data_IF_788319469094
#
_entry.id   IF_788319469094
#
_cell.length_a   1.000
_cell.length_b   1.000
_cell.length_c   1.000
_cell.angle_alpha   90.00
_cell.angle_beta   90.00
_cell.angle_gamma   90.00
#
_symmetry.space_group_name_H-M   'P 1'
#
loop_
_entity.id
_entity.type
_entity.pdbx_description
1 polymer ?
#
# COMPACT_ATOMS: atom_id res chain seq x y z
N UNK A 1 -25.41 6.58 -1.39
CA UNK A 1 -24.10 6.50 -0.50
C UNK A 1 -24.49 7.75 1.07
N UNK A 2 -24.46 6.89 1.57
CA UNK A 2 -23.98 7.75 2.93
C UNK A 2 -24.08 9.14 3.75
N UNK A 3 -24.67 10.59 3.61
CA UNK A 3 -23.48 11.32 4.14
C UNK A 3 -22.40 12.27 4.42
N UNK A 4 -21.98 11.10 5.73
CA UNK A 4 -21.15 11.28 6.21
C UNK A 4 -20.01 11.12 5.56
N UNK A 5 -20.52 9.64 5.13
CA UNK A 5 -19.38 9.08 4.05
C UNK A 5 -19.08 9.79 2.82
N UNK A 6 -20.16 10.69 2.15
CA UNK A 6 -19.77 11.52 0.96
C UNK A 6 -18.73 12.81 1.89
N UNK A 7 -18.74 13.19 2.80
CA UNK A 7 -18.65 14.24 3.47
C UNK A 7 -16.48 13.38 3.86
N UNK A 8 -16.53 12.46 4.50
CA UNK A 8 -15.51 11.72 4.86
C UNK A 8 -14.51 11.77 3.59
N UNK A 9 -14.79 10.99 2.49
CA UNK A 9 -14.30 11.40 0.72
C UNK A 9 -14.09 12.58 0.28
N UNK A 10 -14.35 13.62 0.63
CA UNK A 10 -14.69 14.78 0.39
C UNK A 10 -13.02 15.65 1.35
N UNK A 11 -13.08 15.29 2.17
CA UNK A 11 -12.06 15.75 3.08
C UNK A 11 -10.76 14.94 2.78
N UNK A 12 -10.86 13.58 2.74
CA UNK A 12 -9.31 12.91 2.37
C UNK A 12 -8.76 13.24 0.91
N UNK A 13 -9.74 13.41 0.50
CA UNK A 13 -9.41 14.32 -1.52
C UNK A 13 -8.81 15.59 -0.84
N UNK A 14 -9.53 16.54 -0.28
CA UNK A 14 -8.83 17.69 -0.28
C UNK A 14 -7.72 18.12 0.75
N UNK A 15 -7.92 17.23 1.35
CA UNK A 15 -6.68 17.34 2.27
C UNK A 15 -5.16 16.20 1.78
N UNK A 16 -5.83 15.31 1.00
CA UNK A 16 -4.84 14.10 0.47
C UNK A 16 -4.57 13.81 -0.87
N UNK A 17 -5.75 14.46 -1.63
CA UNK A 17 -5.60 14.11 -2.73
C UNK A 17 -3.84 14.23 -3.73
N UNK A 18 -3.74 15.31 -3.80
CA UNK A 18 -2.41 15.62 -4.36
C UNK A 18 -0.88 15.16 -3.71
N UNK A 19 -0.80 14.62 -2.62
CA UNK A 19 0.15 13.76 -1.92
C UNK A 19 -0.10 12.35 -2.17
N UNK A 20 -1.58 12.26 -2.47
CA UNK A 20 -1.72 10.92 -2.87
C UNK A 20 -1.06 10.63 -4.83
N UNK A 21 -1.91 11.67 -5.06
CA UNK A 21 -1.11 11.45 -6.84
C UNK A 21 0.46 11.10 -6.84
N UNK A 22 1.25 12.53 -6.21
CA UNK A 22 2.60 12.59 -6.05
C UNK A 22 3.28 11.43 -5.62
N UNK A 23 2.74 10.12 -4.07
CA UNK A 23 3.13 9.05 -3.92
C UNK A 23 3.06 8.00 -4.86
N UNK A 24 1.67 8.09 -5.85
CA UNK A 24 1.79 7.06 -6.95
C UNK A 24 2.49 7.07 -8.01
N UNK A 25 2.59 8.89 -8.83
CA UNK A 25 3.51 8.96 -9.58
C UNK A 25 4.87 8.57 -9.17
N UNK A 26 5.74 8.61 -8.05
CA UNK A 26 6.75 8.20 -7.78
C UNK A 26 6.63 6.33 -8.22
N UNK A 27 5.76 6.02 -7.66
CA UNK A 27 5.71 4.43 -8.27
C UNK A 27 5.96 3.79 -9.78
N UNK A 28 4.80 4.94 -10.17
CA UNK A 28 4.39 4.44 -11.84
C UNK A 28 5.47 5.16 -12.54
N UNK A 29 5.57 5.99 -12.83
CA UNK A 29 6.60 7.01 -13.29
C UNK A 29 5.81 8.19 -13.81
N UNK A 30 4.31 7.94 -14.12
CA UNK A 30 3.32 8.65 -14.63
C UNK A 30 2.56 9.19 -14.08
N UNK A 31 2.01 10.63 -14.37
CA UNK A 31 1.03 11.14 -13.92
C UNK A 31 -0.27 11.27 -13.93
N UNK A 32 -0.69 10.43 -15.40
CA UNK A 32 -2.05 9.90 -15.88
C UNK A 32 -2.49 8.65 -15.38
N UNK A 33 -1.46 8.07 -15.11
CA UNK A 33 -1.66 6.65 -14.43
C UNK A 33 -1.99 6.65 -13.01
N UNK A 34 -0.99 7.59 -12.24
CA UNK A 34 -1.37 7.74 -11.48
C UNK A 34 -2.91 8.71 -10.41
N UNK A 35 -3.04 9.51 -11.57
CA UNK A 35 -4.56 9.71 -11.09
C UNK A 35 -5.73 9.02 -11.65
N UNK A 36 -5.24 8.19 -12.48
CA UNK A 36 -6.47 6.93 -12.41
C UNK A 36 -6.10 6.03 -11.40
N UNK A 37 -5.62 5.58 -11.18
CA UNK A 37 -4.95 4.91 -10.09
C UNK A 37 -5.61 5.22 -8.94
N UNK A 38 -5.92 7.06 -8.69
CA UNK A 38 -5.69 7.63 -7.03
C UNK A 38 -7.16 7.33 -7.41
N UNK A 39 -7.63 7.81 -8.42
CA UNK A 39 -9.56 7.38 -8.76
C UNK A 39 -10.16 5.74 -8.45
N UNK A 40 -9.25 5.50 -8.93
CA UNK A 40 -9.75 4.12 -8.70
C UNK A 40 -9.81 3.51 -7.28
N UNK A 41 -8.43 4.57 -6.19
CA UNK A 41 -8.61 4.06 -4.90
C UNK A 41 -9.50 4.69 -4.17
N UNK A 42 -9.58 5.99 -4.63
CA UNK A 42 -11.59 6.23 -3.85
C UNK A 42 -13.08 5.70 -4.20
N UNK A 43 -12.50 5.41 -5.33
CA UNK A 43 -13.90 4.61 -5.87
C UNK A 43 -14.04 3.15 -4.79
N UNK A 44 -12.86 2.30 -4.22
CA UNK A 44 -12.76 1.52 -3.67
C UNK A 44 -13.04 1.86 -2.35
N UNK A 45 -12.32 2.92 -1.49
CA UNK A 45 -12.92 3.01 -0.15
C UNK A 45 -14.29 3.66 -0.19
N UNK A 46 -15.08 4.19 -1.31
CA UNK A 46 -16.52 4.12 -1.24
C UNK A 46 -17.49 2.95 -1.29
N UNK A 47 -16.57 1.95 -1.91
CA UNK A 47 -17.41 0.26 -1.96
C UNK A 47 -17.20 -0.22 -0.61
N UNK A 48 -16.45 -0.16 0.22
CA UNK A 48 -16.72 -0.21 1.59
C UNK A 48 -17.84 -0.68 2.35
N UNK A 49 -18.13 -1.77 2.62
CA UNK A 49 -19.79 -1.75 3.17
C UNK A 49 -19.56 -1.55 5.12
N UNK A 50 -18.58 -1.68 5.53
CA UNK A 50 -18.62 -1.93 7.12
C UNK A 50 -17.69 -0.58 7.34
N UNK A 51 -18.58 0.66 8.32
CA UNK A 51 -18.18 1.57 8.56
C UNK A 51 -17.11 1.24 9.51
N UNK A 52 -17.74 0.01 11.06
CA UNK A 52 -16.45 -0.53 11.85
C UNK A 52 -15.05 -0.51 11.85
N UNK A 53 -14.62 -0.96 10.55
CA UNK A 53 -13.34 -1.16 10.14
C UNK A 53 -12.19 0.11 9.76
N UNK A 54 -13.05 1.11 9.92
CA UNK A 54 -12.44 2.45 9.29
C UNK A 54 -11.64 3.63 10.00
N UNK A 55 -10.75 2.43 11.09
CA UNK A 55 -10.09 3.93 12.05
C UNK A 55 -8.91 4.64 11.74
N UNK A 56 -8.48 4.11 10.62
CA UNK A 56 -7.50 5.40 9.74
C UNK A 56 -7.94 5.44 8.33
N UNK A 57 -8.85 5.73 7.59
CA UNK A 57 -9.60 6.03 6.13
C UNK A 57 -7.84 6.62 5.19
N UNK A 58 -7.60 7.45 5.59
CA UNK A 58 -5.88 7.80 5.29
C UNK A 58 -5.22 6.82 4.74
N UNK A 59 -4.65 5.94 5.86
CA UNK A 59 -3.44 4.94 6.00
C UNK A 59 -4.60 3.86 5.08
N UNK A 60 -5.79 3.44 5.00
CA UNK A 60 -6.25 2.40 4.06
C UNK A 60 -6.20 2.97 2.60
N UNK A 61 -6.81 4.27 2.24
CA UNK A 61 -6.44 4.72 0.69
C UNK A 61 -5.38 4.27 0.21
N UNK A 62 -4.02 5.28 1.34
CA UNK A 62 -2.90 5.12 0.43
C UNK A 62 -2.35 3.50 0.25
N UNK A 63 -2.87 2.56 1.35
CA UNK A 63 -2.74 0.96 1.13
C UNK A 63 -3.44 0.63 -0.43
N UNK A 64 -4.29 1.00 -0.77
CA UNK A 64 -5.41 0.61 -2.18
C UNK A 64 -4.80 0.95 -3.14
N UNK A 65 -4.19 2.74 -3.09
CA UNK A 65 -3.45 3.42 -4.24
C UNK A 65 -2.08 2.36 -4.28
N UNK A 66 -1.38 1.89 -3.48
CA UNK A 66 -0.15 1.18 -3.51
C UNK A 66 -0.11 0.26 -4.05
N UNK A 67 -1.04 -0.38 -3.73
CA UNK A 67 -1.74 -2.00 -4.31
C UNK A 67 -1.96 -1.64 -5.67
N UNK A 68 -2.85 -1.01 -6.00
CA UNK A 68 -2.98 -0.61 -7.74
C UNK A 68 -2.11 0.07 -8.21
N UNK A 69 -1.24 0.22 -7.85
CA UNK A 69 0.34 0.89 -8.22
C UNK A 69 0.92 -0.10 -8.82
N UNK A 70 1.45 -1.07 -8.13
CA UNK A 70 2.07 -2.26 -8.01
C UNK A 70 1.53 -3.20 -9.47
N UNK A 71 0.44 -3.76 -8.96
CA UNK A 71 -0.26 -4.00 -9.48
C UNK A 71 -0.36 -3.93 -11.36
N UNK A 72 -0.23 -2.53 -11.91
CA UNK A 72 -0.31 -1.98 -12.79
C UNK A 72 1.30 -1.76 -13.46
N UNK A 73 2.38 -1.79 -12.29
CA UNK A 73 3.41 -2.20 -12.91
C UNK A 73 3.77 -3.44 -13.28
N UNK A 74 3.38 -4.43 -12.35
CA UNK A 74 3.67 -6.16 -12.57
C UNK A 74 2.76 -6.23 -13.83
N UNK A 75 1.70 -6.33 -14.42
CA UNK A 75 0.89 -5.93 -15.28
C UNK A 75 1.50 -5.03 -16.73
N UNK A 76 2.28 -4.53 -16.60
CA UNK A 76 3.17 -3.43 -17.44
C UNK A 76 4.60 -4.42 -17.75
N UNK A 77 4.89 -5.04 -16.76
CA UNK A 77 6.23 -5.94 -17.09
C UNK A 77 5.82 -7.52 -17.64
N UNK A 78 4.91 -7.93 -17.08
CA UNK A 78 4.06 -9.16 -18.09
C UNK A 78 3.85 -8.46 -19.37
N UNK A 79 3.04 -7.31 -19.74
CA UNK A 79 3.26 -7.02 -20.77
C UNK A 79 4.89 -6.76 -21.95
N UNK A 80 5.19 -6.13 -21.21
CA UNK A 80 6.64 -5.81 -21.62
C UNK A 80 7.17 -6.87 -21.81
N UNK A 81 7.64 -7.99 -21.56
CA UNK A 81 7.95 -9.20 -21.62
C UNK A 81 7.34 -10.29 -22.46
N UNK A 82 5.89 -10.11 -22.40
CA UNK A 82 5.30 -10.62 -23.40
C UNK A 82 5.57 -9.94 -25.06
N UNK A 83 5.84 -8.73 -25.18
CA UNK A 83 5.96 -7.97 -26.62
C UNK A 83 7.42 -8.00 -26.49
N UNK A 84 8.58 -7.63 -25.95
CA UNK A 84 9.76 -8.08 -26.00
C UNK A 84 10.06 -9.61 -26.04
N UNK A 85 9.52 -10.81 -26.41
CA UNK A 85 9.62 -11.92 -26.64
C UNK A 85 9.32 -11.91 -28.20
N UNK A 86 8.45 -10.75 -28.53
CA UNK A 86 8.31 -10.51 -30.43
C UNK A 86 9.43 -9.26 -30.68
N UNK A 87 9.44 -8.04 -30.55
CA UNK A 87 10.44 -6.82 -30.72
C UNK A 87 11.72 -6.98 -30.06
N UNK A 88 12.51 -6.12 -31.04
CA UNK A 88 13.71 -5.85 -29.60
C UNK A 88 13.49 -4.80 -29.21
N UNK A 89 13.67 -4.40 -27.84
CA UNK A 89 13.49 -3.25 -26.77
C UNK A 89 14.16 -2.12 -27.21
N UNK A 90 13.20 -0.65 -27.25
CA UNK A 90 14.05 0.50 -26.88
C UNK A 90 13.50 1.00 -25.79
N UNK A 91 14.71 2.15 -25.07
CA UNK A 91 15.10 2.07 -23.80
C UNK A 91 14.03 3.50 -22.89
N UNK A 92 13.90 3.08 -21.99
CA UNK A 92 13.62 4.26 -20.84
C UNK A 92 14.72 4.90 -20.14
N UNK A 93 14.81 5.95 -19.88
CA UNK A 93 16.31 6.70 -19.08
C UNK A 93 15.37 7.08 -17.85
N UNK A 94 16.14 7.09 -17.15
CA UNK A 94 15.97 7.68 -16.09
C UNK A 94 15.92 9.06 -15.18
N UNK A 95 15.30 9.64 -14.88
CA UNK A 95 15.50 10.52 -14.26
C UNK A 95 15.69 10.88 -12.45
N UNK A 96 17.05 11.24 -12.29
CA UNK A 96 17.43 11.05 -10.60
C UNK A 96 16.48 12.71 -10.43
N UNK A 97 15.99 12.63 -9.05
CA UNK A 97 15.50 13.92 -8.49
C UNK A 97 15.78 13.66 -7.08
N UNK A 98 16.80 14.61 -6.58
CA UNK A 98 17.36 14.35 -5.69
C UNK A 98 16.88 14.73 -4.56
N UNK A 99 16.96 14.08 -3.61
CA UNK A 99 16.44 14.21 -2.18
C UNK A 99 17.12 14.79 -1.04
N UNK A 100 16.40 15.83 -0.60
CA UNK A 100 16.52 16.54 0.91
C UNK A 100 15.68 17.16 1.86
N UNK A 101 15.18 16.11 2.28
CA UNK A 101 14.02 16.32 3.76
C UNK A 101 14.94 16.03 4.65
N UNK A 102 15.12 17.56 5.30
CA UNK A 102 16.14 17.14 6.86
C UNK A 102 15.30 16.39 7.87
N UNK A 103 15.44 15.30 7.93
CA UNK A 103 14.66 14.63 8.92
C UNK A 103 15.52 15.09 10.48
N UNK A 104 15.00 15.80 11.23
CA UNK A 104 15.13 16.14 12.31
C UNK A 104 15.83 14.75 13.92
N UNK A 105 16.55 14.67 14.68
CA UNK A 105 17.35 13.56 15.20
C UNK A 105 15.95 13.02 15.71
N UNK A 106 15.05 13.79 16.52
CA UNK A 106 13.74 13.11 17.40
C UNK A 106 13.07 12.50 16.21
N UNK A 107 12.48 12.68 15.07
CA UNK A 107 12.12 11.63 14.18
C UNK A 107 12.73 10.45 14.04
N UNK A 108 13.98 10.37 13.49
CA UNK A 108 15.10 9.25 13.66
C UNK A 108 14.56 8.79 14.39
N UNK A 109 14.89 8.94 15.96
CA UNK A 109 14.83 8.32 16.98
C UNK A 109 13.08 7.71 17.52
N UNK A 110 12.03 8.34 17.04
CA UNK A 110 11.05 8.24 17.34
C UNK A 110 10.42 6.94 16.20
N UNK A 111 11.10 7.20 15.01
CA UNK A 111 10.66 6.29 13.97
C UNK A 111 11.72 4.25 14.07
N UNK A 112 12.74 4.69 14.87
CA UNK A 112 13.89 3.17 15.06
C UNK A 112 12.69 2.73 16.88
N UNK A 113 12.25 3.19 17.32
CA UNK A 113 11.41 3.04 18.63
C UNK A 113 9.76 2.20 18.02
N UNK A 114 9.63 3.06 17.14
CA UNK A 114 8.29 2.75 16.19
C UNK A 114 8.41 1.39 15.39
N UNK A 115 9.61 0.82 14.66
CA UNK A 115 10.44 -0.20 14.05
C UNK A 115 10.39 -1.53 15.21
N UNK A 116 11.21 -1.04 16.00
CA UNK A 116 11.62 -1.79 17.05
C UNK A 116 10.03 -2.36 18.03
N UNK A 117 8.72 -1.62 18.32
CA UNK A 117 7.82 -2.36 18.54
C UNK A 117 6.84 -2.88 17.71
N UNK A 118 7.51 -2.26 16.38
CA UNK A 118 6.62 -3.31 14.81
C UNK A 118 7.80 -4.77 15.20
N UNK A 119 8.84 -4.96 14.98
CA UNK A 119 9.41 -6.20 15.16
C UNK A 119 8.98 -7.11 16.43
N UNK A 120 8.88 -6.23 17.72
CA UNK A 120 8.41 -7.35 18.60
C UNK A 120 7.28 -7.92 18.33
N UNK A 121 6.77 -7.10 17.64
CA UNK A 121 4.79 -7.21 17.79
C UNK A 121 4.69 -8.62 16.52
N UNK A 122 5.69 -8.22 15.25
CA UNK A 122 5.71 -9.39 14.37
C UNK A 122 6.17 -10.78 15.15
N UNK A 123 7.18 -10.89 16.13
CA UNK A 123 7.71 -12.43 16.92
C UNK A 123 6.52 -12.79 17.96
N UNK A 124 5.37 -11.97 17.70
CA UNK A 124 4.71 -12.52 18.60
C UNK A 124 3.14 -13.05 17.80
N UNK A 125 3.89 -12.95 16.28
CA UNK A 125 2.46 -13.29 15.35
C UNK A 125 2.99 -15.41 15.08
N UNK A 126 1.64 -15.65 14.61
CA UNK A 126 2.11 -17.22 13.64
C UNK A 126 2.69 -16.90 12.85
N UNK A 127 3.62 -18.07 12.42
CA UNK A 127 4.26 -17.80 11.31
C UNK A 127 3.62 -17.56 9.74
N UNK A 128 2.79 -18.38 9.94
CA UNK A 128 1.75 -18.06 8.98
C UNK A 128 1.35 -16.11 8.49
N UNK A 129 0.99 -15.61 9.48
CA UNK A 129 0.23 -14.34 9.23
C UNK A 129 1.84 -13.06 9.33
N UNK A 130 2.61 -13.75 9.62
CA UNK A 130 4.04 -13.04 9.87
C UNK A 130 4.58 -13.29 7.97
N UNK A 131 4.83 -14.23 7.63
CA UNK A 131 4.76 -14.63 6.43
C UNK A 131 4.05 -13.92 5.14
N UNK A 132 2.52 -13.64 5.34
CA UNK A 132 2.03 -13.05 4.31
C UNK A 132 1.92 -11.71 4.86
N UNK A 133 2.00 -11.35 5.95
CA UNK A 133 2.24 -9.89 6.35
C UNK A 133 3.86 -9.01 5.48
N UNK A 134 4.94 -10.22 5.62
CA UNK A 134 6.17 -9.61 4.85
C UNK A 134 5.96 -9.77 3.07
N UNK A 135 5.37 -10.80 2.88
CA UNK A 135 4.83 -10.83 1.75
C UNK A 135 4.74 -9.64 0.73
N UNK A 136 3.47 -9.31 1.76
CA UNK A 136 2.34 -8.04 1.22
C UNK A 136 3.78 -6.45 1.73
N UNK A 137 4.35 -6.64 2.38
CA UNK A 137 5.30 -5.87 2.92
C UNK A 137 6.45 -5.04 2.14
N UNK A 138 7.47 -6.55 2.14
CA UNK A 138 8.87 -6.39 1.14
C UNK A 138 8.54 -6.54 0.41
N UNK A 139 8.07 -7.38 -0.15
CA UNK A 139 7.63 -7.66 -1.91
C UNK A 139 6.59 -7.05 -2.59
N UNK A 140 5.43 -6.18 -2.27
CA UNK A 140 4.55 -5.41 -2.49
C UNK A 140 3.35 -6.47 -3.11
N UNK A 141 3.23 -7.61 -2.78
CA UNK A 141 2.37 -8.90 -3.34
C UNK A 141 1.01 -8.16 -2.82
N UNK A 142 0.54 -8.57 -3.60
CA UNK A 142 -1.58 -8.67 -3.59
C UNK A 142 -2.19 -9.52 -2.97
N UNK A 143 -3.07 -9.76 -2.53
CA UNK A 143 -3.17 -10.74 -1.77
C UNK A 143 -3.59 -11.98 -2.05
N UNK A 144 -4.10 -11.98 -3.40
CA UNK A 144 -4.15 -12.90 -4.29
C UNK A 144 -3.24 -13.74 -4.59
N UNK A 145 -1.68 -12.67 -4.73
CA UNK A 145 -0.50 -13.56 -5.18
C UNK A 145 -0.10 -14.30 -3.74
N UNK A 146 0.21 -13.40 -2.62
CA UNK A 146 0.05 -14.56 -1.74
C UNK A 146 -0.37 -15.31 -1.60
N UNK A 147 -1.65 -15.44 -1.82
CA UNK A 147 -2.54 -16.47 -1.54
C UNK A 147 -1.82 -17.64 -2.34
N UNK A 148 -1.75 -17.64 -3.87
CA UNK A 148 -0.99 -18.35 -4.36
C UNK A 148 0.20 -18.87 -3.76
N UNK A 149 0.96 -18.01 -3.95
CA UNK A 149 2.55 -18.30 -3.02
C UNK A 149 2.53 -19.11 -2.06
N UNK A 150 1.84 -18.51 -0.87
CA UNK A 150 1.18 -19.33 0.56
C UNK A 150 0.35 -20.83 0.04
N UNK A 151 -0.26 -20.90 -1.26
CA UNK A 151 -1.09 -22.05 -1.21
C UNK A 151 -2.19 -22.18 -0.44
N UNK A 152 -2.61 -20.88 -0.03
CA UNK A 152 -4.18 -20.99 0.48
C UNK A 152 -5.28 -19.82 -0.07
N UNK A 153 -6.36 -19.62 0.71
CA UNK A 153 -7.50 -18.88 -0.05
C UNK A 153 -7.18 -17.52 0.41
N UNK A 154 -7.43 -16.26 -0.35
CA UNK A 154 -7.45 -14.62 -0.67
C UNK A 154 -8.10 -14.79 0.49
N UNK A 155 -9.21 -14.80 1.58
CA UNK A 155 -9.83 -14.98 2.29
C UNK A 155 -8.68 -15.25 3.59
N UNK A 156 -7.99 -16.24 3.72
CA UNK A 156 -7.13 -16.34 4.65
C UNK A 156 -5.86 -15.49 4.82
N UNK A 157 -5.57 -15.05 3.53
CA UNK A 157 -4.74 -14.40 3.24
C UNK A 157 -5.40 -12.71 3.97
N UNK A 158 -6.51 -12.23 3.75
CA UNK A 158 -6.87 -10.92 4.50
C UNK A 158 -7.02 -11.20 5.95
N UNK A 159 -7.45 -12.06 6.64
CA UNK A 159 -7.28 -12.23 8.34
C UNK A 159 -5.64 -12.18 8.60
N UNK A 160 -4.85 -13.10 8.12
CA UNK A 160 -3.54 -13.44 8.22
C UNK A 160 -2.85 -11.66 8.23
N UNK A 161 -3.52 -10.78 7.36
CA UNK A 161 -2.81 -9.05 7.65
C UNK A 161 -3.69 -8.41 8.85
N UNK A 162 -4.55 -8.52 8.53
CA UNK A 162 -5.61 -8.31 9.77
C UNK A 162 -5.06 -8.63 10.89
N UNK A 163 -4.69 -9.86 11.32
CA UNK A 163 -4.35 -10.16 12.87
C UNK A 163 -2.88 -9.87 12.53
N UNK A 164 -2.17 -9.45 11.85
CA UNK A 164 -0.61 -8.77 11.84
C UNK A 164 -0.78 -7.03 12.13
N UNK A 165 -1.50 -6.49 11.00
CA UNK A 165 -1.93 -5.18 11.62
C UNK A 165 -2.34 -4.84 12.87
N UNK A 166 -3.54 -5.63 13.25
CA UNK A 166 -3.61 -5.69 14.84
C UNK A 166 -2.57 -5.89 16.05
N UNK A 167 -2.07 -6.67 15.64
CA UNK A 167 -0.80 -6.76 16.67
C UNK A 167 -0.05 -5.66 16.49
N UNK A 168 0.42 -5.15 15.41
CA UNK A 168 1.29 -3.92 15.37
C UNK A 168 0.83 -2.66 16.12
N UNK A 169 -0.93 -2.28 15.45
CA UNK A 169 -1.37 -1.23 16.05
C UNK A 169 -1.49 -1.55 17.51
N UNK A 170 -1.70 -2.51 18.28
CA UNK A 170 -1.45 -2.77 19.42
C UNK A 170 -0.44 -2.25 20.53
N UNK A 171 0.99 -2.45 19.70
CA UNK A 171 2.33 -2.15 20.36
C UNK A 171 2.52 -0.87 20.03
N UNK A 172 2.38 -0.17 18.59
CA UNK A 172 2.44 1.11 18.62
C UNK A 172 1.43 2.55 18.74
N UNK A 173 0.28 1.81 18.87
CA UNK A 173 -0.99 2.64 19.85
C UNK A 173 -0.68 3.03 21.25
N UNK A 174 0.06 2.14 22.07
CA UNK A 174 0.26 2.05 23.33
C UNK A 174 1.44 2.78 23.80
N UNK A 175 2.06 4.03 22.55
CA UNK A 175 3.49 4.72 23.00
C UNK A 175 2.84 6.18 22.28
#
# INVERSE_FOLDING_TARGET
>A
MNKARKTLLEKLFADHGQALVRFITRIVRSTEDAEDIAQHAYLRLQKLSDEKDLDNPRAYLFQIANNLAVDQLRRGKLHIEYINQQLPAEGATATDDDHAFHQSPERVLAARQQLQAIHEAMDSLPLKCRQAFLLHRSRGLSYSEIAHEMNISVSSVEKYILQALKACRKKVGNL
#
